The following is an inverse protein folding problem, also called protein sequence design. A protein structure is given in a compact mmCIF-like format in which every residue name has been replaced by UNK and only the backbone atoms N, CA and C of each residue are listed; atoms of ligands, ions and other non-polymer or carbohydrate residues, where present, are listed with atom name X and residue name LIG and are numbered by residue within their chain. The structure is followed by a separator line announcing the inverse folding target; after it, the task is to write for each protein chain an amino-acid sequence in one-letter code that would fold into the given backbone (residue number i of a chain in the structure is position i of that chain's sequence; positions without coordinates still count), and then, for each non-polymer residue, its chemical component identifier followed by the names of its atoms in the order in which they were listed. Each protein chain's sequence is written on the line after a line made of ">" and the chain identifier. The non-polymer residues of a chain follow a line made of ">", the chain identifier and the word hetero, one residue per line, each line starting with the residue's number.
data_IF_911687834948
#
_entry.id   IF_911687834948
#
_cell.length_a   1.000
_cell.length_b   1.000
_cell.length_c   1.000
_cell.angle_alpha   90.00
_cell.angle_beta   90.00
_cell.angle_gamma   90.00
#
_symmetry.space_group_name_H-M   'P 1'
#
loop_
_entity.id
_entity.type
_entity.pdbx_description
1 polymer ?
#
# COMPACT_ATOMS: atom_id res chain seq x y z
N UNK A 1 -23.67 19.63 6.98
CA UNK A 1 -23.00 18.88 7.67
C UNK A 1 -22.54 17.88 7.12
N UNK A 2 -22.11 16.86 7.54
CA UNK A 2 -21.18 15.47 6.84
C UNK A 2 -20.56 14.94 7.88
N UNK A 3 -21.18 13.70 8.62
CA UNK A 3 -20.73 12.77 9.24
C UNK A 3 -20.08 11.28 8.19
N UNK A 4 -19.41 10.78 9.11
CA UNK A 4 -18.97 9.47 8.39
C UNK A 4 -18.25 8.45 9.01
N UNK A 5 -18.10 7.50 9.02
CA UNK A 5 -17.40 6.32 10.02
C UNK A 5 -17.97 5.12 8.68
N UNK A 6 -16.25 3.93 9.12
CA UNK A 6 -16.23 3.12 8.73
C UNK A 6 -16.04 1.76 9.94
N UNK A 7 -17.11 0.69 9.32
CA UNK A 7 -17.39 -1.04 10.19
C UNK A 7 -16.35 -1.61 9.28
N UNK A 8 -15.88 -2.81 9.76
CA UNK A 8 -15.03 -3.69 9.75
C UNK A 8 -13.95 -3.67 8.53
N UNK A 9 -13.15 -2.23 9.06
CA UNK A 9 -12.20 -1.66 8.28
C UNK A 9 -11.37 -0.58 8.86
N UNK A 10 -10.42 -0.23 8.29
CA UNK A 10 -9.55 1.18 8.74
C UNK A 10 -9.44 1.96 7.72
N UNK A 11 -9.74 3.08 7.67
CA UNK A 11 -9.39 4.17 6.38
C UNK A 11 -9.43 5.59 6.97
N UNK A 12 -9.36 6.59 5.87
CA UNK A 12 -9.47 8.02 6.43
C UNK A 12 -10.43 8.11 4.47
N UNK A 13 -11.20 9.47 5.09
CA UNK A 13 -12.30 9.47 4.10
C UNK A 13 -11.74 11.23 3.96
N UNK A 14 -11.91 11.90 2.34
CA UNK A 14 -11.31 13.44 1.61
C UNK A 14 -12.64 14.00 0.93
N UNK A 15 -12.55 15.23 1.17
CA UNK A 15 -13.47 15.43 0.14
C UNK A 15 -12.57 16.49 -1.16
N UNK A 16 -12.79 16.31 -2.37
CA UNK A 16 -12.31 16.84 -3.33
C UNK A 16 -12.76 18.76 -3.31
N UNK A 17 -11.93 19.49 -3.11
CA UNK A 17 -12.07 20.84 -2.72
C UNK A 17 -11.40 21.44 -4.53
N UNK A 18 -11.29 20.86 -5.36
CA UNK A 18 -10.50 21.42 -6.13
C UNK A 18 -9.28 21.61 -6.71
N UNK A 19 -8.61 22.54 -5.37
CA UNK A 19 -7.62 23.35 -5.47
C UNK A 19 -6.77 21.45 -4.43
N UNK A 20 -7.70 20.90 -3.63
CA UNK A 20 -6.78 20.06 -2.91
C UNK A 20 -8.05 19.11 -1.99
N UNK A 21 -7.79 17.86 -1.76
CA UNK A 21 -8.28 16.99 -0.80
C UNK A 21 -8.20 17.03 0.49
N UNK A 22 -9.32 17.50 1.13
CA UNK A 22 -9.43 17.82 2.40
C UNK A 22 -9.92 16.81 3.38
N UNK A 23 -9.33 16.04 4.41
CA UNK A 23 -9.94 14.81 5.70
C UNK A 23 -11.23 15.98 6.13
N UNK A 24 -12.35 14.95 5.89
CA UNK A 24 -13.56 14.66 6.51
C UNK A 24 -13.43 14.17 7.65
N UNK A 25 -13.14 15.63 8.88
CA UNK A 25 -13.17 15.28 10.31
C UNK A 25 -14.94 15.82 10.55
N UNK A 26 -15.08 14.78 11.66
CA UNK A 26 -16.92 15.22 11.69
C UNK A 26 -17.62 16.21 11.76
N UNK A 27 -18.50 16.22 11.03
CA UNK A 27 -19.37 17.37 10.85
C UNK A 27 -19.05 18.60 10.32
N UNK A 28 -18.39 18.10 9.50
CA UNK A 28 -17.79 19.20 7.92
C UNK A 28 -18.60 19.92 7.20
N UNK A 29 -18.84 21.32 7.13
CA UNK A 29 -19.79 21.47 6.17
C UNK A 29 -19.07 21.33 4.33
N UNK A 30 -19.83 20.99 4.08
CA UNK A 30 -19.80 21.00 2.52
C UNK A 30 -20.93 21.68 1.18
N UNK A 31 -20.25 22.08 0.41
CA UNK A 31 -21.02 23.21 -0.70
C UNK A 31 -22.05 22.07 -1.31
N UNK A 32 -23.23 22.94 -1.54
CA UNK A 32 -24.30 22.53 -2.16
C UNK A 32 -24.02 22.19 -3.83
N UNK A 33 -24.52 21.17 -4.22
CA UNK A 33 -23.78 20.30 -5.82
C UNK A 33 -22.93 19.25 -5.39
N UNK A 34 -22.17 19.18 -6.58
CA UNK A 34 -21.90 17.78 -6.62
C UNK A 34 -20.68 17.93 -6.00
N UNK A 35 -20.38 16.96 -5.01
CA UNK A 35 -19.25 16.72 -4.11
C UNK A 35 -18.54 15.05 -4.62
N UNK A 36 -17.09 15.54 -4.89
CA UNK A 36 -16.64 14.27 -4.62
C UNK A 36 -15.83 13.55 -3.72
N UNK A 37 -16.05 12.51 -3.15
CA UNK A 37 -15.34 11.80 -1.82
C UNK A 37 -14.67 10.71 -2.48
N UNK A 38 -13.43 10.84 -1.51
CA UNK A 38 -12.58 9.77 -1.86
C UNK A 38 -12.12 8.71 -0.80
N UNK A 39 -12.51 7.85 -0.34
CA UNK A 39 -11.86 6.90 0.62
C UNK A 39 -10.89 6.01 0.39
N UNK A 40 -9.26 6.41 1.39
CA UNK A 40 -8.34 5.68 1.33
C UNK A 40 -8.18 4.86 2.70
N UNK A 41 -8.34 2.81 2.11
CA UNK A 41 -7.91 2.64 3.49
C UNK A 41 -6.85 2.24 3.62
N UNK A 42 -6.34 2.32 4.98
CA UNK A 42 -4.96 2.19 5.87
C UNK A 42 -4.53 0.86 5.46
N UNK A 43 -2.81 0.93 5.37
CA UNK A 43 -2.40 -0.79 5.12
C UNK A 43 -2.95 -1.36 6.25
N UNK A 44 -2.53 -2.66 5.52
CA UNK A 44 -3.04 -3.93 6.60
C UNK A 44 -4.59 -3.95 7.13
N UNK A 45 -5.56 -2.93 6.38
CA UNK A 45 -7.01 -3.31 6.44
C UNK A 45 -7.75 -3.64 5.11
N UNK A 46 -7.25 -5.48 4.89
CA UNK A 46 -7.78 -5.77 3.86
C UNK A 46 -9.36 -6.19 3.95
N UNK A 47 -10.11 -6.91 3.29
CA UNK A 47 -11.42 -7.00 3.65
C UNK A 47 -12.52 -6.79 3.13
N UNK A 48 -13.59 -6.65 3.48
CA UNK A 48 -14.68 -5.89 3.41
C UNK A 48 -15.42 -5.13 4.38
N UNK A 49 -14.75 -3.31 3.61
CA UNK A 49 -15.59 -2.48 4.71
C UNK A 49 -16.66 -1.61 4.49
N UNK A 50 -17.69 -1.46 5.64
CA UNK A 50 -18.68 -1.03 5.07
C UNK A 50 -18.64 0.86 5.82
N UNK A 51 -19.10 1.40 4.84
CA UNK A 51 -18.57 2.87 4.69
C UNK A 51 -20.40 3.31 5.21
N UNK A 52 -20.18 4.46 6.31
CA UNK A 52 -21.54 4.90 6.80
C UNK A 52 -21.52 6.17 6.27
N UNK A 53 -22.50 6.83 5.85
CA UNK A 53 -22.57 8.29 5.61
C UNK A 53 -24.01 9.15 5.68
N UNK A 54 -23.66 9.99 7.30
CA UNK A 54 -24.79 11.22 7.22
C UNK A 54 -24.78 12.46 7.02
N UNK A 55 -25.55 12.80 5.85
CA UNK A 55 -25.63 13.98 5.20
C UNK A 55 -26.62 14.66 5.76
N UNK A 56 -26.90 15.87 6.71
CA UNK A 56 -27.56 16.81 6.90
C UNK A 56 -27.36 18.23 6.89
N UNK A 57 -28.75 19.00 7.04
CA UNK A 57 -28.35 20.77 6.96
C UNK A 57 -27.93 20.93 7.62
N UNK A 58 -27.44 22.49 8.05
CA UNK A 58 -26.68 23.06 8.96
C UNK A 58 -27.58 23.12 10.04
N UNK A 59 -28.64 22.88 10.08
CA UNK A 59 -29.39 23.48 10.88
C UNK A 59 -29.96 22.07 11.95
N UNK A 60 -29.49 21.20 11.59
CA UNK A 60 -29.57 19.27 12.19
C UNK A 60 -31.11 18.80 11.69
N UNK A 61 -31.79 19.76 11.10
CA UNK A 61 -33.22 19.63 11.06
C UNK A 61 -34.03 18.46 10.15
N UNK A 62 -32.69 17.95 9.21
CA UNK A 62 -32.90 16.65 8.17
C UNK A 62 -31.32 16.10 8.12
N UNK A 63 -31.34 14.79 8.28
CA UNK A 63 -30.32 14.51 8.29
C UNK A 63 -30.75 13.13 7.06
N UNK A 64 -29.94 12.24 6.37
CA UNK A 64 -30.08 11.11 5.43
C UNK A 64 -28.92 10.38 5.61
N UNK A 65 -29.28 9.00 6.41
CA UNK A 65 -28.07 8.21 6.08
C UNK A 65 -28.13 7.08 4.98
N UNK A 66 -26.95 7.08 5.06
CA UNK A 66 -26.48 6.27 3.74
C UNK A 66 -25.30 5.00 4.31
N UNK A 67 -24.93 3.81 3.82
CA UNK A 67 -24.19 2.51 4.15
C UNK A 67 -23.70 1.88 2.76
N UNK A 68 -22.66 1.06 2.25
CA UNK A 68 -22.11 0.54 1.01
C UNK A 68 -20.65 -0.02 1.29
N UNK A 69 -20.71 -0.84 0.73
CA UNK A 69 -19.88 -1.94 1.04
C UNK A 69 -18.66 -2.04 0.29
N UNK A 70 -17.51 -1.95 0.41
CA UNK A 70 -16.53 -1.98 -0.46
C UNK A 70 -15.37 -2.81 -0.01
N UNK A 71 -15.06 -4.07 -1.11
CA UNK A 71 -13.89 -4.54 -1.19
C UNK A 71 -12.44 -4.16 -1.08
N UNK A 72 -11.91 -3.90 -0.06
CA UNK A 72 -10.16 -3.97 -0.36
C UNK A 72 -9.65 -5.02 0.09
N UNK A 73 -8.40 -4.82 -1.16
CA UNK A 73 -7.16 -5.71 -0.94
C UNK A 73 -5.74 -4.91 -0.85
N UNK A 74 -5.26 -5.66 0.51
CA UNK A 74 -4.25 -5.07 0.80
C UNK A 74 -2.71 -5.68 -0.15
N UNK A 75 -2.24 -5.31 -1.44
CA UNK A 75 -1.01 -6.06 -1.88
C UNK A 75 0.39 -5.57 -1.42
N UNK A 76 0.24 -4.84 -0.64
CA UNK A 76 1.41 -4.23 0.29
C UNK A 76 2.46 -5.13 1.11
N UNK A 77 2.03 -6.30 1.43
CA UNK A 77 3.23 -6.96 2.67
C UNK A 77 3.21 -8.58 2.41
N UNK A 78 3.05 -9.12 1.68
CA UNK A 78 3.45 -10.70 1.62
C UNK A 78 4.67 -10.54 2.21
N UNK A 79 4.87 -11.29 3.20
CA UNK A 79 6.28 -11.68 3.73
C UNK A 79 7.24 -12.35 2.47
N UNK A 80 8.62 -11.88 2.80
CA UNK A 80 9.24 -12.93 1.65
C UNK A 80 10.15 -13.14 2.84
N UNK A 81 10.98 -14.12 1.94
CA UNK A 81 12.89 -14.67 2.46
C UNK A 81 13.32 -13.81 1.49
N UNK A 82 14.33 -13.90 1.59
CA UNK A 82 15.12 -13.74 0.52
C UNK A 82 16.93 -14.42 0.90
N UNK A 83 17.37 -15.04 -0.08
CA UNK A 83 18.42 -15.82 0.23
C UNK A 83 19.09 -15.53 -0.93
N UNK A 84 20.60 -15.22 -0.49
CA UNK A 84 21.79 -14.77 -1.17
C UNK A 84 22.74 -15.95 -1.19
N UNK A 85 23.12 -16.75 -2.62
CA UNK A 85 24.04 -17.92 -2.64
C UNK A 85 25.34 -17.59 -3.33
N UNK A 86 26.49 -18.23 -3.09
CA UNK A 86 27.35 -18.29 -4.02
C UNK A 86 27.48 -19.64 -4.67
N UNK A 87 27.69 -20.09 -6.25
CA UNK A 87 27.73 -20.68 -6.70
C UNK A 87 28.40 -21.92 -6.49
N UNK A 88 29.52 -21.42 -5.72
CA UNK A 88 30.38 -22.46 -5.78
C UNK A 88 31.41 -21.90 -4.28
N UNK A 89 31.03 -22.07 -2.79
CA UNK A 89 31.64 -22.12 -2.05
C UNK A 89 32.78 -22.10 -1.61
N UNK A 90 33.74 -23.66 -2.04
CA UNK A 90 34.69 -24.40 -1.81
C UNK A 90 35.99 -23.28 -2.67
N UNK A 91 35.31 -22.60 -3.86
CA UNK A 91 36.76 -21.82 -4.62
C UNK A 91 37.17 -20.72 -3.93
N UNK A 92 37.98 -19.81 -3.71
CA UNK A 92 38.71 -18.68 -2.98
C UNK A 92 38.45 -17.90 -4.13
N UNK A 93 38.09 -17.12 -3.67
CA UNK A 93 37.70 -15.67 -4.86
C UNK A 93 38.99 -15.28 -5.03
N UNK A 94 39.37 -14.93 -6.60
CA UNK A 94 40.29 -14.11 -6.93
C UNK A 94 40.23 -12.54 -7.09
N UNK A 95 41.28 -12.33 -7.18
CA UNK A 95 41.37 -11.00 -7.61
C UNK A 95 40.87 -10.63 -9.00
N UNK A 96 40.05 -9.97 -9.77
CA UNK A 96 40.08 -9.63 -11.39
C UNK A 96 39.17 -10.57 -11.61
N UNK A 97 38.78 -11.95 -10.89
CA UNK A 97 37.58 -12.94 -11.75
C UNK A 97 35.92 -12.41 -11.00
N UNK A 98 35.56 -12.45 -11.77
CA UNK A 98 34.05 -12.18 -11.92
C UNK A 98 33.01 -13.62 -11.00
N UNK A 99 32.02 -13.11 -10.13
CA UNK A 99 31.68 -14.41 -9.39
C UNK A 99 29.62 -14.26 -9.75
N UNK A 100 29.71 -15.35 -9.89
CA UNK A 100 28.00 -15.22 -10.01
C UNK A 100 27.45 -15.40 -8.39
N UNK A 101 26.64 -14.74 -8.06
CA UNK A 101 25.90 -14.66 -6.79
C UNK A 101 24.41 -15.12 -7.58
N UNK A 102 23.47 -16.13 -6.92
CA UNK A 102 21.91 -16.40 -7.04
C UNK A 102 21.49 -16.16 -5.59
N UNK A 103 20.78 -14.96 -5.91
CA UNK A 103 19.36 -14.26 -5.43
C UNK A 103 18.55 -15.33 -5.04
N UNK A 104 17.57 -15.81 -4.25
CA UNK A 104 16.55 -16.33 -4.12
C UNK A 104 15.74 -15.59 -3.42
N UNK A 105 14.34 -14.92 -4.08
CA UNK A 105 13.24 -14.62 -3.12
C UNK A 105 11.92 -16.01 -3.51
N UNK A 106 11.61 -16.48 -2.19
CA UNK A 106 10.58 -16.84 -2.02
C UNK A 106 9.45 -15.67 -1.10
N UNK A 107 8.33 -15.89 -2.08
CA UNK A 107 7.40 -15.13 -1.34
C UNK A 107 6.47 -16.72 -0.03
N UNK A 108 6.06 -16.38 0.43
CA UNK A 108 5.44 -17.01 1.95
C UNK A 108 4.23 -17.42 1.50
N UNK A 109 3.50 -16.75 0.16
CA UNK A 109 2.10 -16.95 0.02
C UNK A 109 1.88 -17.02 -1.66
N UNK A 110 0.81 -17.84 -2.51
CA UNK A 110 0.75 -17.63 -3.40
C UNK A 110 1.04 -16.30 -4.34
N UNK A 111 0.11 -15.54 -3.96
CA UNK A 111 -0.23 -13.71 -4.32
C UNK A 111 0.88 -13.65 -4.58
N UNK A 112 2.33 -13.62 -3.45
CA UNK A 112 3.50 -13.27 -3.85
C UNK A 112 4.32 -13.21 -5.14
N UNK A 113 3.80 -14.28 -5.45
CA UNK A 113 4.92 -15.30 -6.93
C UNK A 113 4.10 -13.90 -7.73
N UNK A 114 3.33 -12.93 -7.80
CA UNK A 114 3.27 -12.04 -8.96
C UNK A 114 3.42 -10.67 -8.64
N UNK A 115 4.18 -10.57 -7.42
CA UNK A 115 4.66 -8.99 -6.58
C UNK A 115 6.57 -8.84 -7.63
N UNK A 116 6.41 -7.57 -7.70
CA UNK A 116 7.94 -7.08 -8.23
C UNK A 116 8.50 -6.25 -7.23
N UNK A 117 9.90 -7.06 -7.28
CA UNK A 117 11.29 -7.08 -6.15
C UNK A 117 12.10 -6.27 -6.32
N UNK A 118 12.45 -4.87 -5.68
CA UNK A 118 13.76 -4.52 -5.96
C UNK A 118 14.46 -4.52 -5.00
N UNK A 119 15.99 -4.57 -5.36
CA UNK A 119 17.06 -4.02 -4.53
C UNK A 119 17.00 -2.77 -3.80
N UNK A 120 17.41 -3.00 -2.72
CA UNK A 120 17.58 -1.18 -2.18
C UNK A 120 18.64 -0.55 -1.90
N UNK A 121 19.68 -1.79 -1.44
CA UNK A 121 21.24 -2.00 -0.99
C UNK A 121 21.79 -2.91 -0.90
N UNK A 122 23.11 -2.94 -1.64
CA UNK A 122 23.97 -4.27 -1.07
C UNK A 122 25.21 -3.88 -0.11
N UNK A 123 25.68 -3.92 0.62
CA UNK A 123 27.09 -3.82 1.40
C UNK A 123 27.79 -4.59 1.33
N UNK A 124 28.90 -4.15 1.10
CA UNK A 124 30.22 -5.07 0.75
C UNK A 124 31.18 -4.75 1.87
N UNK A 125 31.79 -5.45 2.39
CA UNK A 125 33.12 -5.32 3.33
C UNK A 125 34.06 -4.90 2.53
N UNK A 126 34.22 -3.94 1.23
CA UNK A 126 35.62 -3.74 0.35
C UNK A 126 35.10 -4.55 -1.13
N UNK A 127 35.47 -4.33 -2.43
CA UNK A 127 35.31 -4.37 -3.57
C UNK A 127 33.95 -3.43 -4.64
N UNK A 128 33.90 -4.21 -5.39
CA UNK A 128 32.71 -3.22 -6.19
C UNK A 128 31.94 -4.28 -6.74
N UNK A 129 30.38 -4.21 -6.72
CA UNK A 129 29.23 -4.68 -7.15
C UNK A 129 28.89 -4.51 -8.55
N UNK A 130 28.51 -5.32 -9.44
CA UNK A 130 28.14 -4.83 -11.22
C UNK A 130 27.29 -5.42 -11.76
N UNK A 131 26.31 -4.61 -11.30
CA UNK A 131 24.36 -5.91 -12.00
C UNK A 131 24.86 -6.06 -13.10
N UNK A 132 24.99 -7.23 -13.68
CA UNK A 132 25.54 -7.47 -15.38
C UNK A 132 23.74 -7.50 -15.41
N UNK A 133 23.52 -6.91 -17.01
CA UNK A 133 22.05 -7.52 -17.63
C UNK A 133 22.55 -8.87 -18.27
N UNK A 134 21.76 -10.08 -18.06
CA UNK A 134 21.75 -10.83 -18.44
C UNK A 134 21.35 -9.96 -20.08
N UNK A 135 22.24 -11.14 -21.23
CA UNK A 135 21.86 -10.69 -22.16
C UNK A 135 20.69 -11.86 -22.63
#
# INVERSE_FOLDING_TARGET
>A
MVKWCVTDGKGSMYVDTGSCKKPICSNEPIKFGNNTLFYAPKPGSDGNHTIHLTVGNTKGDTAQDYFFSVKVQDHRIENFTAELSLVSEETPLLPFKDRVCKLKICPLTDAGKVLNYHIKAIKLNGGKFILGKMK
#
